data_IF_786227522928
#
_entry.id   IF_786227522928
#
_cell.length_a   1.000
_cell.length_b   1.000
_cell.length_c   1.000
_cell.angle_alpha   90.00
_cell.angle_beta   90.00
_cell.angle_gamma   90.00
#
_symmetry.space_group_name_H-M   'P 1'
#
loop_
_entity.id
_entity.type
_entity.pdbx_description
1 polymer ?
#
# COMPACT_ATOMS: atom_id res chain seq x y z
N UNK A 1 -2.93 3.88 -2.99
CA UNK A 1 -2.98 1.94 -4.36
C UNK A 1 -4.21 1.17 -3.36
N UNK A 2 -4.21 1.08 -1.80
CA UNK A 2 -5.68 0.25 -1.44
C UNK A 2 -7.06 0.17 -1.76
N UNK A 3 -7.44 1.17 -3.27
CA UNK A 3 -8.23 1.93 -3.67
C UNK A 3 -9.10 0.49 -5.35
N UNK A 4 -8.03 -0.10 -5.61
CA UNK A 4 -8.84 -0.83 -7.04
C UNK A 4 -7.75 -1.79 -6.70
N UNK A 5 -8.11 -3.66 -7.58
CA UNK A 5 -7.62 -4.82 -7.62
C UNK A 5 -7.57 -4.71 -9.41
N UNK A 6 -6.73 -5.03 -9.94
CA UNK A 6 -6.49 -5.38 -11.09
C UNK A 6 -6.53 -7.03 -11.50
N UNK A 7 -7.12 -7.57 -12.52
CA UNK A 7 -7.06 -8.95 -13.45
C UNK A 7 -5.66 -9.54 -13.66
N UNK A 8 -5.26 -10.15 -13.40
CA UNK A 8 -3.62 -10.85 -13.80
C UNK A 8 -3.92 -11.28 -15.41
N UNK A 9 -5.13 -11.24 -16.11
CA UNK A 9 -4.87 -11.68 -17.32
C UNK A 9 -4.77 -10.51 -17.92
N UNK A 10 -5.00 -8.97 -17.70
CA UNK A 10 -5.73 -7.87 -18.15
C UNK A 10 -3.47 -7.37 -18.20
N UNK A 11 -2.70 -7.37 -16.89
CA UNK A 11 -1.69 -7.36 -16.98
C UNK A 11 -0.64 -8.14 -17.60
N UNK A 12 -0.69 -9.62 -18.32
CA UNK A 12 -0.31 -10.16 -19.03
C UNK A 12 -0.49 -9.65 -20.20
N UNK A 13 -1.39 -9.49 -20.87
CA UNK A 13 -2.08 -9.09 -22.28
C UNK A 13 -0.97 -7.65 -22.12
N UNK A 14 -0.86 -6.60 -21.48
CA UNK A 14 -0.75 -5.34 -21.33
C UNK A 14 0.99 -5.25 -20.65
N UNK A 15 1.91 -5.91 -21.40
CA UNK A 15 3.78 -5.91 -20.56
C UNK A 15 4.15 -4.53 -20.53
N UNK A 16 3.68 -3.86 -21.50
CA UNK A 16 4.30 -2.43 -20.89
C UNK A 16 3.64 -1.12 -19.95
N UNK A 17 2.91 -1.99 -19.68
CA UNK A 17 1.78 -1.30 -18.37
C UNK A 17 2.77 -1.30 -16.58
N UNK A 18 3.32 -0.80 -16.27
CA UNK A 18 4.38 -0.68 -15.48
C UNK A 18 3.63 -0.07 -14.47
N UNK A 19 4.13 -0.13 -13.05
CA UNK A 19 3.91 0.70 -11.92
C UNK A 19 4.34 1.85 -12.18
N UNK A 20 3.26 2.75 -12.15
CA UNK A 20 3.83 4.48 -12.37
C UNK A 20 3.56 5.33 -10.96
N UNK A 21 4.28 6.52 -10.76
CA UNK A 21 4.59 7.36 -9.43
C UNK A 21 2.73 7.53 -9.21
N UNK A 22 2.16 7.75 -10.33
CA UNK A 22 0.68 7.75 -10.41
C UNK A 22 -0.33 6.79 -10.49
N UNK A 23 -1.43 6.57 -10.31
CA UNK A 23 -2.23 5.34 -10.17
C UNK A 23 -2.89 5.75 -11.16
N UNK A 24 -3.28 6.63 -12.02
CA UNK A 24 -4.16 7.33 -13.12
C UNK A 24 -3.14 6.46 -14.34
N UNK A 25 -1.94 6.76 -14.36
CA UNK A 25 -0.96 6.32 -15.44
C UNK A 25 -0.72 5.08 -15.75
N UNK A 26 -0.97 4.17 -14.44
CA UNK A 26 -1.39 2.74 -14.64
C UNK A 26 -2.38 2.20 -15.52
N UNK A 27 -3.60 2.36 -14.69
CA UNK A 27 -4.85 2.66 -15.52
C UNK A 27 -4.93 3.09 -17.03
N UNK A 28 -4.45 4.27 -17.11
CA UNK A 28 -4.71 4.60 -18.37
C UNK A 28 -3.23 3.27 -19.74
N UNK A 29 -2.80 3.01 -19.00
CA UNK A 29 -1.87 2.18 -19.67
C UNK A 29 -1.83 0.51 -19.90
N UNK A 30 -3.01 0.57 -18.95
CA UNK A 30 -3.98 -0.46 -19.33
C UNK A 30 -4.47 -0.55 -19.72
N UNK A 31 -5.25 0.83 -20.71
CA UNK A 31 -6.53 0.73 -21.73
C UNK A 31 -7.90 0.97 -20.61
N UNK A 32 -7.92 1.07 -19.13
CA UNK A 32 -9.17 1.32 -18.67
C UNK A 32 -9.83 1.87 -18.75
N UNK A 33 -10.53 2.80 -19.36
CA UNK A 33 -11.92 3.67 -18.87
C UNK A 33 -12.58 3.39 -17.67
N UNK A 34 -13.32 5.01 -17.39
CA UNK A 34 -13.91 4.26 -16.20
C UNK A 34 -15.03 3.58 -16.44
N UNK A 35 -16.10 3.51 -17.45
CA UNK A 35 -16.96 2.69 -17.86
C UNK A 35 -16.71 0.77 -17.66
N UNK A 36 -15.27 0.89 -17.77
CA UNK A 36 -14.44 -0.67 -17.38
C UNK A 36 -14.41 -0.91 -16.04
N UNK A 37 -14.46 -0.21 -15.02
CA UNK A 37 -14.10 -0.28 -13.76
C UNK A 37 -15.79 -0.52 -13.00
N UNK A 38 -15.92 -2.31 -12.41
CA UNK A 38 -16.42 -2.49 -11.95
C UNK A 38 -16.96 -2.15 -10.19
N UNK A 39 -17.50 -1.66 -9.83
CA UNK A 39 -17.87 -1.22 -8.44
C UNK A 39 -18.30 -2.35 -7.52
N UNK A 40 -16.91 -2.70 -6.94
CA UNK A 40 -16.93 -3.66 -6.04
C UNK A 40 -17.21 -2.96 -4.49
N UNK A 41 -18.30 -3.07 -3.95
CA UNK A 41 -18.77 -2.97 -3.04
C UNK A 41 -20.76 -2.48 -3.28
N UNK A 42 -21.45 -2.73 -2.17
CA UNK A 42 -22.93 -2.36 -2.55
C UNK A 42 -23.04 -0.68 -3.36
N UNK A 43 -23.71 -0.48 -3.98
CA UNK A 43 -24.02 0.49 -4.51
C UNK A 43 -23.83 2.18 -4.23
N UNK A 44 -23.93 1.92 -2.77
CA UNK A 44 -24.10 3.29 -1.91
C UNK A 44 -22.69 3.19 -1.08
N UNK A 45 -21.50 4.19 -2.04
CA UNK A 45 -20.51 4.47 -1.68
C UNK A 45 -20.65 5.08 0.15
N UNK A 46 -21.01 3.67 1.29
CA UNK A 46 -21.35 4.22 2.41
C UNK A 46 -20.25 3.23 3.28
N UNK A 47 -19.98 2.52 3.08
CA UNK A 47 -19.10 1.23 3.95
C UNK A 47 -17.09 1.47 3.22
N UNK A 48 -16.62 2.00 4.46
CA UNK A 48 -14.91 2.02 4.71
C UNK A 48 -14.61 0.95 4.51
N UNK A 49 -14.13 -0.14 4.07
CA UNK A 49 -13.88 -1.28 3.82
C UNK A 49 -12.18 -1.35 3.51
N UNK A 50 -11.31 -0.72 3.74
CA UNK A 50 -10.00 -0.09 3.70
C UNK A 50 -9.52 1.04 4.28
N UNK A 51 -8.66 1.16 5.46
CA UNK A 51 -8.09 2.28 6.34
C UNK A 51 -6.48 2.50 5.64
N UNK A 52 -6.45 3.49 5.33
CA UNK A 52 -4.70 3.50 4.79
C UNK A 52 -4.39 4.82 6.09
N UNK A 53 -4.44 3.89 6.98
CA UNK A 53 -3.54 4.08 8.36
C UNK A 53 -2.07 4.71 8.27
N UNK A 54 -1.86 5.16 9.09
CA UNK A 54 -0.16 5.87 8.68
C UNK A 54 0.37 5.32 10.42
N UNK A 55 1.95 5.04 9.90
CA UNK A 55 2.35 4.71 11.68
C UNK A 55 2.81 5.56 11.22
N UNK A 56 2.98 6.69 12.79
CA UNK A 56 3.86 7.48 13.17
C UNK A 56 5.51 7.17 13.18
N UNK A 57 6.52 7.61 12.37
CA UNK A 57 7.91 7.39 12.69
C UNK A 57 7.79 6.85 14.48
N UNK A 58 8.75 5.86 14.54
CA UNK A 58 9.15 5.89 16.09
C UNK A 58 10.05 6.83 16.61
N UNK A 59 10.14 7.40 17.59
CA UNK A 59 11.20 8.02 18.55
C UNK A 59 12.49 7.34 19.04
N UNK A 60 13.40 7.64 18.18
CA UNK A 60 14.92 7.31 18.37
C UNK A 60 15.84 7.91 18.94
N UNK A 61 15.08 8.71 20.00
CA UNK A 61 15.44 9.61 20.96
C UNK A 61 16.88 9.07 21.75
N UNK A 62 17.24 7.61 22.03
CA UNK A 62 18.01 6.88 22.65
C UNK A 62 18.97 6.07 21.84
N UNK A 63 18.84 5.53 20.72
CA UNK A 63 18.80 5.00 19.59
C UNK A 63 20.70 5.78 19.12
N UNK A 64 21.11 6.65 18.77
CA UNK A 64 22.30 7.15 18.81
C UNK A 64 23.22 6.98 19.48
N UNK A 65 22.98 7.61 20.85
CA UNK A 65 23.73 7.04 22.63
C UNK A 65 23.78 5.56 22.57
N UNK A 66 22.91 4.45 22.39
CA UNK A 66 23.07 3.25 22.43
C UNK A 66 24.30 2.92 21.71
N UNK A 67 23.71 2.87 19.96
CA UNK A 67 24.99 2.68 18.76
C UNK A 67 26.44 3.30 19.41
N UNK A 68 26.56 4.57 19.82
CA UNK A 68 27.97 5.01 20.36
C UNK A 68 28.11 4.12 21.42
N UNK A 69 27.66 3.20 22.31
CA UNK A 69 28.25 2.19 23.10
C UNK A 69 28.27 1.30 23.12
N UNK A 70 27.65 0.42 22.09
CA UNK A 70 27.70 -1.06 21.63
C UNK A 70 26.94 -1.55 21.99
N UNK A 71 25.99 -0.76 22.20
CA UNK A 71 24.87 -1.89 22.83
C UNK A 71 23.18 -2.22 21.39
N UNK A 72 23.66 -3.15 21.42
CA UNK A 72 21.70 -3.26 20.84
C UNK A 72 20.96 -3.21 21.28
N UNK A 73 20.04 -2.56 20.52
CA UNK A 73 18.19 -2.48 20.66
C UNK A 73 18.14 -3.80 21.41
N UNK A 74 17.23 -3.78 22.30
CA UNK A 74 16.45 -4.75 23.33
C UNK A 74 15.62 -5.50 22.45
N UNK A 75 15.70 -6.54 22.55
CA UNK A 75 14.66 -7.16 21.35
C UNK A 75 13.22 -6.86 21.62
N UNK A 76 12.29 -5.97 20.76
CA UNK A 76 10.97 -5.88 20.60
C UNK A 76 10.29 -7.12 21.11
N UNK A 77 10.12 -7.93 22.05
CA UNK A 77 8.85 -8.56 22.49
C UNK A 77 7.36 -8.44 22.20
N UNK A 78 7.23 -8.46 21.13
CA UNK A 78 5.98 -8.52 20.43
C UNK A 78 5.27 -9.98 21.68
N UNK A 79 4.30 -8.98 22.42
CA UNK A 79 3.11 -9.82 22.96
C UNK A 79 3.03 -10.96 22.19
N UNK A 80 2.90 -12.23 22.44
CA UNK A 80 2.17 -13.77 21.98
C UNK A 80 0.74 -13.21 21.91
N UNK A 81 -0.02 -13.93 21.39
CA UNK A 81 -0.89 -13.86 20.65
C UNK A 81 -2.22 -13.74 21.70
#
# INVERSE_FOLDING_TARGET
MAGFAINLQLLHERPAAKLAYKESLLLTSLGVRQSDLEALGPTIAAEFLSGHTRTAPPKLIMLPCWLKRGLTLPPVIAPLA
#
